data_IF_133938263132
#
_entry.id   IF_133938263132
#
_cell.length_a   1.000
_cell.length_b   1.000
_cell.length_c   1.000
_cell.angle_alpha   90.00
_cell.angle_beta   90.00
_cell.angle_gamma   90.00
#
_symmetry.space_group_name_H-M   'P 1'
#
loop_
_entity.id
_entity.type
_entity.pdbx_description
1 polymer ?
#
# COMPACT_ATOMS: atom_id res chain seq x y z
N UNK A 1 -8.21 -14.38 10.54
CA UNK A 1 -8.96 -12.58 9.96
C UNK A 1 -8.47 -12.28 10.64
N UNK A 2 -7.64 -11.16 9.38
CA UNK A 2 -6.63 -10.24 9.49
C UNK A 2 -7.17 -8.85 10.55
N UNK A 3 -6.62 -9.00 11.74
CA UNK A 3 -6.91 -7.53 12.55
C UNK A 3 -5.69 -6.61 12.58
N UNK A 4 -6.42 -5.63 11.33
CA UNK A 4 -5.67 -4.55 11.20
C UNK A 4 -6.12 -3.33 12.17
N UNK A 5 -7.14 -3.55 13.21
CA UNK A 5 -7.83 -2.54 14.54
C UNK A 5 -7.44 -2.99 15.49
N UNK A 6 -7.75 -2.19 16.65
CA UNK A 6 -8.04 -2.86 18.21
C UNK A 6 -9.42 -3.74 18.22
N UNK A 7 -9.25 -4.85 18.90
CA UNK A 7 -10.45 -5.28 19.04
C UNK A 7 -11.75 -4.62 19.39
N UNK A 8 -12.96 -4.46 18.70
CA UNK A 8 -13.74 -3.67 19.32
C UNK A 8 -14.53 -4.58 20.39
N UNK A 9 -13.66 -5.99 20.41
CA UNK A 9 -14.46 -6.33 21.78
C UNK A 9 -13.43 -5.75 23.12
N UNK A 10 -14.80 -5.88 23.66
CA UNK A 10 -13.93 -4.96 25.45
C UNK A 10 -13.63 -6.11 26.67
N UNK A 11 -13.48 -7.58 25.72
CA UNK A 11 -12.90 -8.87 26.60
C UNK A 11 -11.63 -9.39 26.26
N UNK A 12 -11.50 -8.49 25.24
CA UNK A 12 -9.76 -8.75 24.82
C UNK A 12 -8.70 -7.36 25.63
N UNK A 13 -8.02 -8.47 26.18
CA UNK A 13 -6.59 -7.96 26.94
C UNK A 13 -5.99 -7.04 26.03
N UNK A 14 -5.12 -6.36 26.28
CA UNK A 14 -3.74 -5.70 25.63
C UNK A 14 -3.14 -6.94 24.94
N UNK A 15 -2.37 -8.26 26.22
CA UNK A 15 -1.69 -8.94 26.40
C UNK A 15 -2.29 -10.23 25.34
N UNK A 16 -3.56 -10.54 25.49
CA UNK A 16 -4.23 -11.44 24.28
C UNK A 16 -3.75 -10.60 22.74
N UNK A 17 -4.26 -9.53 22.81
CA UNK A 17 -4.02 -9.30 21.40
C UNK A 17 -2.76 -8.68 20.76
N UNK A 18 -1.42 -8.73 21.65
CA UNK A 18 0.17 -8.73 21.11
C UNK A 18 -0.13 -10.14 20.97
N UNK A 19 -0.34 -11.60 21.49
CA UNK A 19 -0.14 -12.53 21.32
C UNK A 19 -0.72 -12.98 20.02
N UNK A 20 -2.15 -12.53 20.01
CA UNK A 20 -3.21 -12.95 19.00
C UNK A 20 -2.35 -11.93 17.40
N UNK A 21 -1.88 -10.79 17.94
CA UNK A 21 -0.96 -10.42 16.81
C UNK A 21 0.44 -11.14 16.38
N UNK A 22 1.53 -11.46 17.33
CA UNK A 22 2.41 -12.27 16.97
C UNK A 22 2.64 -13.04 16.48
N UNK A 23 0.99 -14.47 16.51
CA UNK A 23 0.59 -15.45 16.16
C UNK A 23 0.39 -15.51 14.32
N UNK A 24 0.13 -13.95 14.44
CA UNK A 24 -1.01 -13.49 12.59
C UNK A 24 0.09 -13.52 12.01
N UNK A 25 0.76 -14.80 10.67
CA UNK A 25 1.35 -14.76 9.97
C UNK A 25 1.19 -13.33 8.31
N UNK A 26 0.24 -13.27 8.74
CA UNK A 26 -0.34 -12.46 7.44
C UNK A 26 -1.23 -11.22 7.86
N UNK A 27 -1.72 -10.26 7.25
CA UNK A 27 -2.39 -9.04 8.24
C UNK A 27 -2.90 -8.33 7.05
N UNK A 28 -4.24 -8.05 6.89
CA UNK A 28 -4.43 -7.32 5.69
C UNK A 28 -5.43 -6.54 6.33
N UNK A 29 -5.10 -4.95 5.28
CA UNK A 29 -6.15 -3.67 6.28
C UNK A 29 -6.76 -3.18 4.46
N UNK A 30 -7.68 -2.49 4.60
CA UNK A 30 -8.41 -1.91 3.75
C UNK A 30 -7.61 -0.13 4.27
N UNK A 31 -6.86 -0.08 3.05
CA UNK A 31 -6.88 1.71 2.68
C UNK A 31 -7.22 2.61 1.79
N UNK A 32 -7.75 3.28 2.47
CA UNK A 32 -8.71 4.37 1.05
C UNK A 32 -7.36 4.69 -0.08
N UNK A 33 -7.71 4.69 -1.12
CA UNK A 33 -6.95 4.68 -2.30
C UNK A 33 -6.97 6.36 -3.08
N UNK A 34 -5.95 7.41 -3.05
CA UNK A 34 -5.72 8.55 -2.97
C UNK A 34 -5.83 9.11 -4.62
N UNK A 35 -6.42 10.64 -5.31
CA UNK A 35 -6.17 10.99 -6.10
C UNK A 35 -4.91 11.80 -5.92
N UNK A 36 -4.11 12.36 -7.13
CA UNK A 36 -3.15 13.61 -7.13
C UNK A 36 -3.17 14.51 -6.70
N UNK A 37 -4.66 15.10 -5.76
CA UNK A 37 -4.89 16.02 -4.69
C UNK A 37 -4.93 14.99 -3.50
N UNK A 38 -4.64 14.42 -3.31
CA UNK A 38 -5.16 13.65 -1.89
C UNK A 38 -6.42 13.12 -1.47
N UNK A 39 -7.43 13.52 -2.39
CA UNK A 39 -8.50 13.04 -2.35
C UNK A 39 -9.12 11.59 -2.44
N UNK A 40 -9.83 11.07 -1.50
CA UNK A 40 -10.27 9.49 -1.44
C UNK A 40 -11.35 8.96 -2.75
N UNK A 41 -10.86 8.20 -3.16
CA UNK A 41 -11.50 7.63 -4.08
C UNK A 41 -12.16 5.91 -3.97
N UNK A 42 -13.47 5.59 -4.49
CA UNK A 42 -14.16 5.00 -4.58
C UNK A 42 -14.08 3.79 -4.58
N UNK A 43 -12.58 3.07 -4.67
CA UNK A 43 -11.87 2.29 -4.28
C UNK A 43 -11.07 2.19 -2.98
N UNK A 44 -10.48 0.90 -2.61
CA UNK A 44 -9.43 0.90 -1.68
C UNK A 44 -8.20 0.11 -1.97
N UNK A 45 -7.30 0.90 -1.43
CA UNK A 45 -6.11 -0.33 -1.40
C UNK A 45 -5.93 -1.16 -0.44
N UNK A 46 -5.47 -2.74 -0.95
CA UNK A 46 -5.45 -4.07 0.36
C UNK A 46 -3.92 -3.75 0.87
N UNK A 47 -3.56 -3.56 1.88
CA UNK A 47 -2.28 -3.15 2.54
C UNK A 47 -2.54 -5.04 3.38
N UNK A 48 -1.40 -5.89 2.57
CA UNK A 48 -0.56 -6.77 2.98
C UNK A 48 0.31 -6.83 3.93
N UNK A 49 0.26 -7.03 5.27
CA UNK A 49 1.29 -6.72 6.56
C UNK A 49 1.89 -8.75 6.05
N UNK A 50 3.20 -9.00 5.99
CA UNK A 50 3.83 -9.89 6.29
C UNK A 50 4.33 -10.12 7.40
N UNK A 51 4.71 -11.12 7.69
CA UNK A 51 5.14 -11.89 9.01
C UNK A 51 6.47 -12.08 9.22
N UNK A 52 7.48 -12.01 10.23
CA UNK A 52 9.02 -11.90 10.44
C UNK A 52 9.16 -13.29 9.50
N UNK A 53 9.01 -14.39 9.60
CA UNK A 53 9.64 -15.22 8.83
C UNK A 53 9.32 -15.30 7.18
N UNK A 54 7.99 -14.40 6.67
CA UNK A 54 8.05 -14.37 5.34
C UNK A 54 9.01 -12.75 4.44
N UNK A 55 9.57 -12.41 5.67
CA UNK A 55 10.87 -10.88 5.30
C UNK A 55 12.08 -11.31 4.52
N UNK A 56 12.62 -12.71 4.81
CA UNK A 56 13.67 -13.37 3.94
C UNK A 56 13.63 -13.56 2.57
N UNK A 57 11.97 -14.42 2.84
CA UNK A 57 11.65 -14.34 0.82
C UNK A 57 11.25 -13.83 0.71
N UNK A 58 10.65 -12.70 1.03
CA UNK A 58 9.91 -11.36 0.35
C UNK A 58 11.40 -10.84 -0.41
N UNK A 59 12.20 -10.41 0.24
CA UNK A 59 13.61 -9.74 0.17
C UNK A 59 14.40 -10.56 -1.14
N UNK A 60 14.63 -11.41 -0.61
CA UNK A 60 16.00 -11.98 -1.45
C UNK A 60 15.34 -13.14 -2.45
N UNK A 61 14.18 -13.65 -2.52
CA UNK A 61 13.34 -14.38 -3.35
C UNK A 61 12.24 -13.83 -4.45
N UNK A 62 11.61 -13.39 -3.63
CA UNK A 62 10.04 -12.89 -4.54
C UNK A 62 10.29 -11.28 -5.14
N UNK A 63 11.08 -10.86 -5.06
CA UNK A 63 11.24 -9.65 -5.81
C UNK A 63 12.10 -10.39 -7.26
N UNK A 64 10.92 -9.95 -8.79
CA UNK A 64 11.44 -10.56 -9.86
C UNK A 64 12.35 -9.07 -10.31
N UNK A 65 11.65 -7.96 -10.53
CA UNK A 65 12.55 -6.51 -10.91
C UNK A 65 11.98 -5.74 -10.33
N UNK A 66 12.88 -4.76 -9.65
CA UNK A 66 12.99 -3.30 -9.72
C UNK A 66 13.25 -2.44 -10.68
N UNK A 67 12.17 -1.19 -10.68
CA UNK A 67 12.31 -0.19 -11.52
C UNK A 67 12.88 1.20 -11.46
N UNK A 68 13.60 1.84 -11.58
CA UNK A 68 13.46 3.03 -11.43
C UNK A 68 12.70 4.30 -12.03
N UNK A 69 11.52 4.53 -11.30
CA UNK A 69 10.71 5.40 -11.89
C UNK A 69 10.91 7.04 -11.28
N UNK A 70 12.09 7.33 -10.83
CA UNK A 70 12.50 8.62 -10.51
C UNK A 70 12.02 9.82 -11.76
N UNK A 71 12.38 9.83 -12.48
CA UNK A 71 12.07 10.46 -14.15
C UNK A 71 10.94 10.57 -14.27
N UNK A 72 10.13 9.47 -14.29
CA UNK A 72 8.43 9.55 -14.34
C UNK A 72 7.73 10.49 -12.96
N UNK A 73 8.28 10.17 -11.84
CA UNK A 73 7.88 11.01 -10.51
C UNK A 73 7.91 12.71 -10.98
N UNK A 74 9.26 12.50 -11.71
CA UNK A 74 9.53 14.24 -11.94
C UNK A 74 8.66 14.90 -12.86
N UNK A 75 8.34 14.35 -13.96
CA UNK A 75 7.54 14.21 -14.88
C UNK A 75 5.85 14.40 -14.32
N UNK A 76 5.10 14.05 -13.52
CA UNK A 76 4.15 14.10 -12.89
C UNK A 76 4.01 15.56 -12.21
N UNK A 77 4.86 15.35 -11.71
CA UNK A 77 5.00 16.63 -10.41
C UNK A 77 5.20 17.53 -11.37
N UNK A 78 5.74 18.31 -12.08
CA UNK A 78 5.51 19.24 -13.86
C UNK A 78 4.56 19.65 -13.59
N UNK A 79 4.01 18.23 -14.63
CA UNK A 79 2.52 18.25 -15.17
C UNK A 79 1.45 18.85 -14.08
N UNK A 80 1.50 18.09 -12.62
CA UNK A 80 0.68 18.79 -11.62
C UNK A 80 0.95 20.66 -11.38
N UNK A 81 2.06 20.67 -11.35
CA UNK A 81 2.43 22.33 -10.68
C UNK A 81 2.17 23.10 -11.94
N UNK A 82 1.96 23.22 -13.22
CA UNK A 82 1.92 23.33 -14.61
C UNK A 82 -0.51 23.06 -15.00
N UNK A 83 -0.88 22.74 -13.99
CA UNK A 83 -2.24 22.68 -13.75
C UNK A 83 -2.95 21.30 -15.28
N UNK A 84 -1.76 20.87 -15.69
CA UNK A 84 -1.54 20.00 -16.60
C UNK A 84 -2.37 18.80 -15.76
N UNK A 85 -3.31 18.54 -15.47
CA UNK A 85 -3.55 17.11 -14.28
C UNK A 85 -4.28 16.08 -15.46
N UNK A 86 -5.16 16.43 -16.19
CA UNK A 86 -5.68 15.04 -17.59
C UNK A 86 -4.35 14.45 -18.04
N UNK A 87 -3.28 14.86 -18.43
CA UNK A 87 -2.45 14.72 -18.95
C UNK A 87 -1.33 13.78 -17.50
N UNK A 88 -0.97 14.27 -16.81
CA UNK A 88 -0.70 13.81 -15.60
C UNK A 88 -0.74 12.31 -15.45
N UNK A 89 -2.69 12.11 -15.35
CA UNK A 89 -3.14 11.05 -15.01
C UNK A 89 -2.60 10.29 -16.15
N UNK A 90 -3.05 10.47 -17.22
CA UNK A 90 -2.64 9.81 -17.98
C UNK A 90 -1.26 9.09 -17.79
N UNK A 91 0.14 9.96 -18.15
CA UNK A 91 1.13 9.54 -17.89
C UNK A 91 1.19 8.42 -16.72
N UNK A 92 0.99 8.13 -15.24
CA UNK A 92 0.41 7.83 -14.47
C UNK A 92 -0.05 6.52 -14.71
N UNK A 93 -1.21 6.65 -15.45
CA UNK A 93 -1.69 5.37 -15.69
C UNK A 93 -1.48 4.84 -17.00
N UNK A 94 -0.58 4.66 -17.57
CA UNK A 94 0.24 4.42 -18.83
C UNK A 94 1.26 3.61 -18.22
N UNK A 95 1.86 4.24 -16.74
CA UNK A 95 3.24 3.93 -16.35
C UNK A 95 2.73 2.32 -15.32
N UNK A 96 1.67 2.36 -14.56
CA UNK A 96 1.22 1.19 -14.48
C UNK A 96 0.81 0.46 -14.61
N UNK A 97 0.75 0.22 -15.93
CA UNK A 97 -0.05 -1.05 -17.00
C UNK A 97 1.26 -1.72 -18.20
N UNK A 98 2.62 -0.90 -17.51
CA UNK A 98 3.85 -1.67 -17.80
C UNK A 98 4.26 -2.29 -17.38
N UNK A 99 4.04 -2.68 -16.09
CA UNK A 99 5.04 -3.13 -14.53
C UNK A 99 4.53 -4.65 -14.88
#
# INVERSE_FOLDING_TARGET
MGFGHWPSDPSTSKDDWVKLKAASLVRIRWDPERDLHLQPLPYRAIQIGIGREAVPRYVEQWVQRITDITDLAHTIHNLVCTENLNTGVAVMRSAQNGV
#
